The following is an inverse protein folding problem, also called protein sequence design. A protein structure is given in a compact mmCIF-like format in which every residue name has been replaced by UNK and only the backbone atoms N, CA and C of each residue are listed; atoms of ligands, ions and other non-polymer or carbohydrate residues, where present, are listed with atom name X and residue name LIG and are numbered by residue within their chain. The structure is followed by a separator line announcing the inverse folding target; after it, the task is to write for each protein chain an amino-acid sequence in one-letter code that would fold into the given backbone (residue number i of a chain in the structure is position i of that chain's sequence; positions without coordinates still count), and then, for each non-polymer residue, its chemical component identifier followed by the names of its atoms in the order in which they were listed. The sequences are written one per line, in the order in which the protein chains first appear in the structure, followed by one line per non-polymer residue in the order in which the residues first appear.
data_IF_209891817366
#
_entry.id   IF_209891817366
#
_cell.length_a   1.000
_cell.length_b   1.000
_cell.length_c   1.000
_cell.angle_alpha   90.00
_cell.angle_beta   90.00
_cell.angle_gamma   90.00
#
_symmetry.space_group_name_H-M   'P 1'
#
loop_
_entity.id
_entity.type
_entity.pdbx_description
1 polymer ?
#
# COMPACT_ATOMS: atom_id res chain seq x y z
N UNK A 1 -14.39 -5.24 -9.77
CA UNK A 1 -14.12 -4.14 -8.33
C UNK A 1 -13.38 -3.11 -9.10
N UNK A 2 -12.57 -2.81 -9.72
CA UNK A 2 -12.01 -1.26 -10.34
C UNK A 2 -13.12 -0.49 -11.17
N UNK A 3 -14.05 -1.14 -11.80
CA UNK A 3 -15.10 -0.59 -12.49
C UNK A 3 -15.88 -0.02 -11.49
N UNK A 4 -16.25 -0.40 -10.19
CA UNK A 4 -17.21 -0.12 -9.62
C UNK A 4 -16.63 1.36 -9.14
N UNK A 5 -15.64 1.26 -8.51
CA UNK A 5 -14.91 2.35 -8.43
C UNK A 5 -15.43 3.79 -8.91
N UNK A 6 -14.59 3.64 -10.24
CA UNK A 6 -14.65 4.23 -11.53
C UNK A 6 -16.30 5.15 -11.69
N UNK A 7 -16.86 4.07 -11.64
CA UNK A 7 -19.13 4.24 -11.66
C UNK A 7 -19.08 5.45 -10.06
N UNK A 8 -18.55 5.57 -9.13
CA UNK A 8 -18.90 5.69 -7.97
C UNK A 8 -17.99 7.13 -7.90
N UNK A 9 -17.20 7.41 -9.04
CA UNK A 9 -16.27 8.56 -8.77
C UNK A 9 -15.05 8.18 -7.99
N UNK A 10 -14.74 7.14 -6.73
CA UNK A 10 -13.95 7.43 -5.77
C UNK A 10 -12.06 6.98 -6.55
N UNK A 11 -11.33 7.69 -5.97
CA UNK A 11 -10.04 7.56 -6.55
C UNK A 11 -9.81 5.59 -5.52
N UNK A 12 -8.30 5.14 -6.46
CA UNK A 12 -8.29 4.34 -5.77
C UNK A 12 -6.37 3.78 -6.66
N UNK A 13 -5.84 3.10 -5.66
CA UNK A 13 -4.15 2.42 -6.22
C UNK A 13 -4.38 1.43 -6.58
N UNK A 14 -3.80 0.66 -8.17
CA UNK A 14 -3.15 -0.78 -7.82
C UNK A 14 -2.05 -0.93 -7.49
N UNK A 15 -1.84 -1.43 -6.78
CA UNK A 15 -0.77 -2.40 -5.42
C UNK A 15 0.04 -3.21 -6.97
N UNK A 16 1.02 -3.29 -7.49
CA UNK A 16 0.95 -4.20 -8.89
C UNK A 16 2.69 -4.78 -8.77
N UNK A 17 2.26 -6.11 -8.85
CA UNK A 17 3.62 -7.46 -8.45
C UNK A 17 4.49 -7.37 -9.60
N UNK A 18 5.08 -6.69 -10.04
CA UNK A 18 5.66 -6.12 -11.30
C UNK A 18 6.29 -8.01 -11.78
N UNK A 19 7.27 -8.60 -11.19
CA UNK A 19 7.51 -10.08 -11.47
C UNK A 19 6.51 -10.89 -11.81
N UNK A 20 5.49 -10.75 -11.32
CA UNK A 20 3.76 -11.32 -11.89
C UNK A 20 3.55 -10.81 -13.19
N UNK A 21 3.03 -9.68 -13.29
CA UNK A 21 2.78 -8.71 -14.09
C UNK A 21 3.11 -8.88 -16.19
N UNK A 22 2.31 -9.25 -16.51
CA UNK A 22 2.22 -9.22 -17.77
C UNK A 22 2.24 -7.89 -18.56
N UNK A 23 2.46 -7.97 -19.45
CA UNK A 23 2.25 -6.71 -20.65
C UNK A 23 0.69 -6.17 -20.62
N UNK A 24 -0.06 -7.60 -20.69
CA UNK A 24 -1.43 -6.99 -21.44
C UNK A 24 -2.11 -6.36 -19.86
N UNK A 25 -1.75 -6.87 -18.49
CA UNK A 25 -1.69 -5.84 -17.17
C UNK A 25 -1.45 -4.53 -17.46
N UNK A 26 0.04 -4.45 -17.79
CA UNK A 26 0.49 -2.92 -17.82
C UNK A 26 -0.30 -2.21 -19.11
N UNK A 27 -0.33 -2.51 -20.50
CA UNK A 27 -1.44 -2.13 -21.16
C UNK A 27 -2.67 -1.05 -20.51
N UNK A 28 -3.43 -2.74 -20.04
CA UNK A 28 -5.02 -2.18 -19.20
C UNK A 28 -4.67 -1.08 -18.24
N UNK A 29 -3.63 -0.90 -17.47
CA UNK A 29 -3.39 0.00 -16.40
C UNK A 29 -3.29 1.47 -16.87
N UNK A 30 -2.40 1.52 -18.20
CA UNK A 30 -1.85 2.22 -18.87
C UNK A 30 -3.34 2.88 -19.24
N UNK A 31 -4.62 2.43 -19.99
CA UNK A 31 -5.63 2.93 -20.88
C UNK A 31 -6.70 3.59 -19.50
N UNK A 32 -6.55 2.68 -18.13
CA UNK A 32 -6.88 3.12 -16.62
C UNK A 32 -6.70 4.46 -16.63
N UNK A 33 -5.55 4.69 -16.80
CA UNK A 33 -5.19 5.72 -15.64
C UNK A 33 -5.05 7.07 -16.63
N UNK A 34 -5.01 6.87 -18.11
CA UNK A 34 -4.95 7.82 -19.24
C UNK A 34 -6.41 8.24 -19.05
N UNK A 35 -7.27 7.27 -19.20
CA UNK A 35 -8.88 7.63 -19.24
C UNK A 35 -9.31 8.48 -17.83
N UNK A 36 -8.99 8.10 -16.96
CA UNK A 36 -9.31 8.34 -15.33
C UNK A 36 -8.38 8.83 -14.68
N UNK A 37 -7.35 9.81 -14.97
CA UNK A 37 -5.85 9.82 -14.46
C UNK A 37 -6.43 10.48 -13.48
N UNK A 38 -7.37 11.30 -12.79
CA UNK A 38 -7.91 11.64 -11.43
C UNK A 38 -8.31 10.42 -10.27
N UNK A 39 -8.55 9.63 -10.94
CA UNK A 39 -9.04 8.44 -9.91
C UNK A 39 -8.32 7.31 -9.88
N UNK A 40 -7.56 7.00 -10.82
CA UNK A 40 -6.50 6.08 -10.63
C UNK A 40 -5.10 6.39 -10.28
N UNK A 41 -4.60 5.73 -9.43
CA UNK A 41 -3.12 5.60 -9.05
C UNK A 41 -2.56 4.13 -9.37
N UNK A 42 -0.95 4.24 -9.25
CA UNK A 42 -0.82 2.82 -10.07
C UNK A 42 1.31 2.93 -8.61
N UNK A 43 1.03 1.69 -7.92
CA UNK A 43 1.80 1.65 -6.81
C UNK A 43 2.74 0.14 -7.42
N UNK A 44 3.84 0.37 -6.60
CA UNK A 44 4.57 -1.10 -6.59
C UNK A 44 4.92 -2.00 -5.25
N UNK A 45 4.36 -3.22 -5.78
CA UNK A 45 4.18 -3.98 -4.48
C UNK A 45 5.02 -5.00 -4.64
N UNK A 46 6.40 -4.76 -4.15
CA UNK A 46 7.26 -5.45 -3.94
C UNK A 46 8.12 -6.00 -5.90
N UNK A 47 8.57 -7.45 -5.61
CA UNK A 47 8.78 -7.63 -7.45
C UNK A 47 7.72 -8.73 -7.35
N UNK A 48 7.95 -9.75 -6.78
CA UNK A 48 7.41 -10.95 -6.93
C UNK A 48 6.44 -11.98 -6.11
N UNK A 49 6.53 -11.02 -4.82
CA UNK A 49 5.61 -11.60 -3.68
C UNK A 49 5.70 -12.70 -3.26
N UNK A 50 7.20 -12.83 -3.41
CA UNK A 50 7.70 -14.29 -3.19
C UNK A 50 8.59 -14.62 -1.55
N UNK A 51 8.41 -15.68 -0.93
CA UNK A 51 9.11 -15.48 0.37
C UNK A 51 10.36 -16.21 0.19
N UNK A 52 10.93 -15.00 0.91
CA UNK A 52 12.51 -15.02 1.29
C UNK A 52 12.90 -15.68 2.20
N UNK A 53 13.23 -16.86 2.05
CA UNK A 53 13.44 -18.57 3.31
C UNK A 53 12.39 -18.30 4.17
N UNK A 54 11.31 -18.47 3.15
CA UNK A 54 9.60 -18.97 3.90
C UNK A 54 9.35 -17.64 5.09
N UNK A 55 9.68 -16.31 4.98
CA UNK A 55 9.31 -15.14 5.44
C UNK A 55 8.89 -14.56 4.52
N UNK A 56 8.81 -13.17 4.93
CA UNK A 56 8.22 -12.13 3.72
C UNK A 56 9.47 -11.50 2.90
N UNK A 57 8.70 -10.78 1.65
CA UNK A 57 9.80 -10.48 0.44
C UNK A 57 10.61 -9.52 0.85
N UNK A 58 10.21 -8.51 2.01
CA UNK A 58 11.04 -7.75 2.65
C UNK A 58 11.06 -7.98 4.33
N UNK A 59 12.05 -7.38 4.82
CA UNK A 59 12.35 -7.20 6.03
C UNK A 59 13.68 -6.96 6.50
N UNK A 60 14.04 -6.89 8.19
CA UNK A 60 15.34 -7.44 8.40
C UNK A 60 15.94 -8.84 8.45
N UNK A 61 15.20 -10.17 8.15
CA UNK A 61 15.87 -11.04 7.15
C UNK A 61 16.14 -11.16 6.23
N UNK A 62 16.13 -10.30 5.70
CA UNK A 62 16.46 -10.42 3.76
C UNK A 62 17.67 -9.28 4.09
N UNK A 63 18.91 -9.89 2.98
CA UNK A 63 19.72 -8.93 3.21
C UNK A 63 19.81 -7.48 2.24
N UNK A 64 20.76 -6.79 2.44
CA UNK A 64 20.27 -5.70 1.95
C UNK A 64 20.46 -5.57 0.29
N UNK A 65 21.32 -6.07 0.15
CA UNK A 65 21.86 -6.68 -1.75
C UNK A 65 21.01 -7.15 -2.48
N UNK A 66 19.95 -8.15 -1.59
CA UNK A 66 18.53 -8.75 -2.04
C UNK A 66 17.14 -8.14 -2.45
N UNK A 67 17.06 -7.40 -1.27
CA UNK A 67 16.31 -5.55 -1.05
C UNK A 67 16.41 -4.95 -2.32
N UNK A 68 17.20 -4.78 -2.22
CA UNK A 68 18.15 -3.64 -3.29
C UNK A 68 17.88 -4.21 -4.86
N UNK A 69 18.34 -5.29 -5.13
CA UNK A 69 17.95 -6.16 -6.42
C UNK A 69 16.41 -5.95 -7.07
N UNK A 70 15.77 -6.32 -5.71
CA UNK A 70 14.06 -6.76 -6.10
C UNK A 70 13.75 -5.39 -6.08
N UNK A 71 13.71 -4.42 -5.59
CA UNK A 71 13.63 -2.81 -5.99
C UNK A 71 13.98 -1.86 -7.28
N UNK A 72 15.11 -1.87 -7.69
CA UNK A 72 15.68 -2.17 -8.76
C UNK A 72 14.78 -2.58 -9.89
N UNK A 73 14.60 -4.23 -9.75
CA UNK A 73 13.94 -4.74 -10.96
C UNK A 73 12.49 -4.42 -10.82
N UNK A 74 12.03 -4.49 -9.71
CA UNK A 74 10.31 -4.09 -9.63
C UNK A 74 10.08 -2.37 -10.25
N UNK A 75 11.32 -1.33 -9.90
CA UNK A 75 11.04 0.19 -10.28
C UNK A 75 11.23 0.15 -11.66
N UNK A 76 12.31 -0.35 -12.46
CA UNK A 76 12.67 -0.84 -13.31
C UNK A 76 11.39 -1.22 -14.54
N UNK A 77 10.70 -2.32 -13.94
CA UNK A 77 9.82 -2.38 -14.70
C UNK A 77 8.54 -1.63 -14.46
N UNK A 78 7.97 -1.07 -13.69
CA UNK A 78 7.10 -0.42 -13.34
C UNK A 78 7.42 1.13 -14.14
N UNK A 79 8.80 1.81 -14.02
CA UNK A 79 9.04 2.91 -15.46
C UNK A 79 9.07 2.95 -16.68
N UNK A 80 9.53 1.72 -17.27
CA UNK A 80 9.62 1.07 -18.58
C UNK A 80 8.52 1.17 -19.10
N UNK A 81 7.45 0.52 -18.00
CA UNK A 81 6.21 0.48 -18.77
C UNK A 81 4.51 0.92 -18.63
N UNK A 82 5.01 1.83 -16.90
CA UNK A 82 3.88 3.20 -16.73
C UNK A 82 4.08 4.31 -16.69
N UNK A 83 5.35 4.68 -16.91
CA UNK A 83 6.15 5.90 -17.36
C UNK A 83 5.92 6.70 -15.67
N UNK A 84 4.92 7.67 -16.62
CA UNK A 84 4.69 8.94 -15.57
C UNK A 84 3.46 8.62 -14.56
N UNK A 85 2.71 7.40 -14.98
CA UNK A 85 1.69 7.05 -14.59
C UNK A 85 2.12 6.40 -13.23
N UNK A 86 3.17 5.37 -12.85
CA UNK A 86 4.05 4.77 -11.40
C UNK A 86 3.76 6.42 -10.94
N UNK A 87 3.34 6.15 -9.94
CA UNK A 87 3.50 7.14 -8.32
C UNK A 87 4.66 7.37 -7.76
N UNK A 88 5.43 6.74 -7.78
CA UNK A 88 6.75 6.38 -7.01
C UNK A 88 6.32 5.82 -5.87
N UNK A 89 5.58 5.11 -5.43
CA UNK A 89 4.97 4.73 -4.12
C UNK A 89 5.14 3.23 -3.70
N UNK A 90 5.60 2.97 -3.00
CA UNK A 90 6.10 1.07 -2.56
C UNK A 90 4.71 0.58 -1.48
N UNK A 91 4.37 -0.59 -2.01
CA UNK A 91 3.70 -0.88 -0.84
C UNK A 91 4.37 -2.54 -0.33
N UNK A 92 4.41 -2.39 0.78
CA UNK A 92 5.75 -3.76 1.11
C UNK A 92 4.62 -5.29 1.43
N UNK A 93 4.88 -6.01 0.09
CA UNK A 93 4.82 -7.24 0.76
C UNK A 93 4.12 -8.07 2.17
N UNK A 94 3.54 -8.16 2.31
CA UNK A 94 2.93 -8.37 3.50
C UNK A 94 2.70 -7.70 4.91
N UNK A 95 3.19 -6.40 4.34
CA UNK A 95 3.54 -5.39 5.15
C UNK A 95 5.06 -4.98 6.01
N UNK A 96 5.67 -6.05 5.21
CA UNK A 96 6.85 -6.29 5.94
C UNK A 96 7.71 -5.55 5.32
N UNK A 97 8.33 -4.58 6.25
CA UNK A 97 9.87 -3.66 5.80
C UNK A 97 10.80 -3.58 7.01
N UNK A 98 11.92 -2.99 6.74
CA UNK A 98 12.64 -2.37 7.94
C UNK A 98 13.50 -1.21 7.49
N UNK A 99 13.96 -0.90 8.34
CA UNK A 99 15.08 0.32 8.23
C UNK A 99 16.18 0.38 6.81
N UNK A 100 16.60 -1.07 6.52
CA UNK A 100 17.56 -0.83 5.21
C UNK A 100 16.25 -0.37 3.86
N UNK A 101 15.02 -0.97 4.10
CA UNK A 101 13.64 -1.11 3.07
C UNK A 101 13.93 0.49 2.83
N UNK A 102 13.89 1.13 4.42
CA UNK A 102 13.36 2.31 3.84
C UNK A 102 14.47 3.26 3.01
N UNK A 103 15.53 3.23 3.78
CA UNK A 103 16.86 3.59 3.68
C UNK A 103 17.30 3.44 1.93
N UNK A 104 17.00 2.04 1.14
CA UNK A 104 16.84 2.16 -0.27
C UNK A 104 16.01 2.59 -1.33
N UNK A 105 14.87 2.47 -0.45
CA UNK A 105 13.66 3.34 -1.05
C UNK A 105 14.12 4.90 -1.66
N UNK A 106 14.51 5.07 -0.58
CA UNK A 106 15.08 6.92 -0.86
C UNK A 106 15.90 6.67 -1.97
N UNK A 107 17.10 5.98 -1.49
CA UNK A 107 18.36 6.21 -2.32
C UNK A 107 17.82 6.13 -4.15
N UNK A 108 16.78 5.15 -4.02
CA UNK A 108 15.77 4.81 -5.77
C UNK A 108 15.20 6.01 -5.66
N UNK A 109 14.70 7.05 -5.32
CA UNK A 109 13.94 8.26 -5.41
C UNK A 109 12.27 7.60 -5.10
N UNK A 110 12.08 6.49 -4.59
CA UNK A 110 10.78 6.66 -3.89
C UNK A 110 10.18 7.57 -2.76
N UNK A 111 8.63 8.36 -3.63
CA UNK A 111 8.16 9.32 -2.33
C UNK A 111 8.16 8.99 -1.58
N UNK A 112 6.79 7.75 -1.51
CA UNK A 112 5.95 7.15 -0.25
C UNK A 112 6.75 5.72 0.45
N UNK A 113 6.20 5.14 1.11
CA UNK A 113 5.90 4.25 1.65
C UNK A 113 4.40 3.63 2.37
N UNK A 114 3.19 2.60 1.73
CA UNK A 114 2.17 2.40 2.05
C UNK A 114 2.19 1.29 2.85
N UNK A 115 2.28 0.94 4.55
CA UNK A 115 1.88 -0.26 4.89
C UNK A 115 1.24 -0.12 6.46
N UNK A 116 0.97 -0.89 6.81
CA UNK A 116 -0.13 -1.02 8.06
C UNK A 116 0.40 0.01 9.02
N UNK A 117 -0.41 0.75 9.24
CA UNK A 117 -0.44 2.09 10.39
C UNK A 117 -0.45 0.96 11.73
N UNK A 118 0.26 0.90 12.35
CA UNK A 118 0.47 0.80 13.91
C UNK A 118 -0.31 1.71 14.50
N UNK A 119 -1.03 1.68 15.69
CA UNK A 119 -1.58 3.12 16.37
C UNK A 119 -0.81 2.83 17.55
N UNK A 120 -0.40 4.57 17.33
CA UNK A 120 0.69 5.00 17.99
C UNK A 120 0.10 5.70 19.55
N UNK A 121 0.67 4.84 20.82
CA UNK A 121 0.84 5.88 21.60
C UNK A 121 2.23 6.23 21.84
N UNK A 122 2.46 7.49 22.29
CA UNK A 122 3.66 8.35 22.42
C UNK A 122 4.46 7.15 23.35
N UNK A 123 4.57 6.36 23.76
CA UNK A 123 5.66 5.38 24.26
C UNK A 123 5.75 3.98 23.03
N UNK A 124 4.86 3.91 22.20
CA UNK A 124 5.34 3.35 21.17
C UNK A 124 5.90 3.92 20.27
N UNK A 125 6.25 5.03 19.88
CA UNK A 125 7.24 5.70 19.31
C UNK A 125 8.05 6.28 19.81
N UNK A 126 8.41 6.27 21.19
CA UNK A 126 9.90 6.27 21.58
C UNK A 126 10.63 4.90 21.52
N UNK A 127 10.15 3.94 21.97
CA UNK A 127 10.31 2.78 21.64
C UNK A 127 10.67 1.97 19.87
N UNK A 128 9.34 2.46 19.29
CA UNK A 128 9.53 2.11 17.90
C UNK A 128 11.23 3.04 17.41
N UNK A 129 10.94 4.01 17.86
CA UNK A 129 12.30 5.15 17.43
C UNK A 129 13.79 3.92 17.71
N UNK A 130 13.82 3.92 18.61
CA UNK A 130 14.80 2.86 19.11
C UNK A 130 14.81 1.83 18.34
N UNK A 131 14.29 0.57 18.31
CA UNK A 131 13.94 -0.08 17.64
C UNK A 131 14.11 0.05 15.71
N UNK A 132 13.67 1.26 15.08
CA UNK A 132 14.07 1.49 14.18
C UNK A 132 15.70 1.79 13.87
N UNK A 133 16.40 2.68 14.49
CA UNK A 133 17.75 2.84 14.97
C UNK A 133 18.83 1.63 15.14
N UNK A 134 18.26 0.73 15.88
CA UNK A 134 18.72 -0.80 16.42
C UNK A 134 18.33 -1.85 14.64
N UNK A 135 17.56 -1.39 14.38
CA UNK A 135 17.45 -2.35 13.32
C UNK A 135 16.39 -3.48 13.55
N UNK A 136 15.66 -3.98 14.72
CA UNK A 136 15.71 -4.66 15.41
C UNK A 136 13.99 -4.69 15.64
N UNK A 137 13.42 -5.59 14.85
CA UNK A 137 11.72 -5.55 14.97
C UNK A 137 10.80 -4.83 14.08
N UNK A 138 9.53 -4.63 14.51
CA UNK A 138 8.49 -4.56 13.65
C UNK A 138 9.01 -2.84 13.66
N UNK A 139 8.47 -1.48 12.89
CA UNK A 139 9.02 -0.07 12.75
C UNK A 139 7.61 0.48 13.65
N UNK A 140 8.07 1.55 14.50
CA UNK A 140 6.74 2.31 14.32
C UNK A 140 6.03 2.88 13.33
N UNK A 141 4.43 3.53 13.54
CA UNK A 141 3.72 3.87 12.36
C UNK A 141 4.37 5.40 12.13
N UNK A 142 4.72 5.99 10.95
CA UNK A 142 5.02 7.59 10.77
C UNK A 142 3.65 7.86 9.77
N UNK A 143 2.24 7.40 10.03
CA UNK A 143 1.66 7.49 8.99
C UNK A 143 1.02 9.52 8.93
N UNK A 144 1.47 9.46 7.43
CA UNK A 144 1.21 11.08 7.38
C UNK A 144 2.81 11.66 7.32
N UNK A 145 3.79 11.23 7.86
CA UNK A 145 5.19 12.11 7.98
C UNK A 145 6.50 11.07 7.18
N UNK A 146 7.35 11.87 7.35
CA UNK A 146 8.49 11.08 7.00
C UNK A 146 9.53 10.49 7.52
N UNK A 147 9.77 9.51 7.21
CA UNK A 147 10.73 8.54 8.25
C UNK A 147 12.06 9.35 8.51
N UNK A 148 12.44 9.06 9.73
CA UNK A 148 13.79 10.06 9.89
C UNK A 148 15.01 9.58 9.37
N UNK A 149 15.75 10.70 8.78
CA UNK A 149 16.48 10.91 7.84
C UNK A 149 16.51 10.79 6.16
N UNK A 150 14.99 10.31 6.00
CA UNK A 150 14.89 10.14 4.90
C UNK A 150 13.45 10.80 4.26
N UNK A 151 13.80 11.33 2.56
CA UNK A 151 12.48 11.94 2.36
C UNK A 151 11.44 10.95 1.89
N UNK A 152 11.27 9.75 2.32
CA UNK A 152 9.98 8.89 2.01
C UNK A 152 9.06 9.33 2.75
N UNK A 153 7.96 9.42 2.76
CA UNK A 153 6.70 9.59 3.41
C UNK A 153 6.32 8.59 3.48
N UNK A 154 5.16 8.01 4.77
CA UNK A 154 4.49 7.07 5.36
C UNK A 154 2.87 7.37 4.91
N UNK A 155 2.51 6.76 4.23
CA UNK A 155 1.13 6.96 3.84
C UNK A 155 0.48 5.36 4.07
N UNK A 156 0.15 5.21 5.18
CA UNK A 156 -0.13 3.87 5.76
C UNK A 156 -2.15 2.97 5.17
N UNK A 157 -2.04 2.24 4.51
CA UNK A 157 -2.96 1.72 4.81
C UNK A 157 -3.28 1.07 6.06
N UNK A 158 -4.21 1.60 6.54
CA UNK A 158 -4.16 1.14 7.82
C UNK A 158 -5.12 0.53 7.95
N UNK A 159 -6.22 0.25 7.32
CA UNK A 159 -7.57 -0.49 7.36
C UNK A 159 -7.37 -2.13 6.35
N UNK A 160 -7.61 -3.41 6.98
CA UNK A 160 -8.11 -4.61 5.92
C UNK A 160 -9.24 -5.20 6.72
N UNK A 161 -9.91 -5.21 5.73
CA UNK A 161 -11.20 -6.19 6.07
C UNK A 161 -10.96 -7.65 6.30
N UNK A 162 -10.28 -8.16 5.57
CA UNK A 162 -9.67 -9.52 5.57
C UNK A 162 -8.80 -10.12 6.97
N UNK A 163 -9.79 -10.84 8.23
CA UNK A 163 -9.51 -11.08 8.85
C UNK A 163 -9.07 -12.54 9.04
N UNK A 164 -8.76 -13.31 7.74
CA UNK A 164 -8.41 -14.63 7.78
C UNK A 164 -8.46 -14.85 6.18
N UNK A 165 -7.08 -14.41 5.69
CA UNK A 165 -6.39 -14.71 4.29
C UNK A 165 -6.24 -16.58 4.13
N UNK A 166 -6.33 -17.43 4.97
CA UNK A 166 -6.41 -18.88 4.88
C UNK A 166 -8.29 -19.29 4.26
N UNK A 167 -8.91 -18.97 5.12
CA UNK A 167 -10.08 -18.92 4.82
C UNK A 167 -11.14 -17.68 4.12
N UNK A 168 -9.77 -16.82 3.57
CA UNK A 168 -10.78 -15.64 2.55
C UNK A 168 -11.82 -15.45 3.70
N UNK A 169 -11.80 -14.89 4.96
CA UNK A 169 -13.10 -14.39 5.68
C UNK A 169 -12.54 -13.23 5.97
N UNK A 170 -13.41 -12.45 5.80
CA UNK A 170 -13.51 -10.51 5.82
C UNK A 170 -14.82 -10.07 6.99
N UNK A 171 -14.37 -9.37 7.46
CA UNK A 171 -15.31 -8.45 8.77
C UNK A 171 -16.55 -8.36 8.18
N UNK A 172 -17.43 -8.08 9.10
CA UNK A 172 -19.08 -7.75 8.53
C UNK A 172 -19.24 -6.06 7.84
N UNK A 173 -19.58 -5.57 7.12
CA UNK A 173 -19.38 -4.38 6.80
C UNK A 173 -19.52 -3.38 7.70
N UNK A 174 -20.93 -3.69 8.65
CA UNK A 174 -20.88 -2.75 9.70
C UNK A 174 -20.08 -2.78 10.71
N UNK A 175 -19.46 -3.61 11.05
CA UNK A 175 -17.95 -3.91 11.90
C UNK A 175 -17.11 -2.99 11.30
N UNK A 176 -16.65 -3.33 10.19
CA UNK A 176 -15.67 -2.42 9.89
C UNK A 176 -15.70 -0.82 9.10
N UNK A 177 -17.07 -0.84 9.21
CA UNK A 177 -17.27 0.73 9.15
C UNK A 177 -17.37 1.57 10.37
N UNK A 178 -18.00 0.80 11.47
CA UNK A 178 -17.06 1.17 12.64
C UNK A 178 -16.03 1.72 13.28
N UNK A 179 -15.02 0.92 12.53
CA UNK A 179 -13.55 1.08 12.32
C UNK A 179 -12.83 2.21 11.67
N UNK A 180 -13.36 2.74 10.40
CA UNK A 180 -13.67 3.96 9.49
C UNK A 180 -14.06 5.08 10.39
N UNK A 181 -12.85 5.68 11.08
CA UNK A 181 -13.45 7.26 11.84
C UNK A 181 -13.31 6.63 13.25
N UNK A 182 -12.93 5.67 14.08
CA UNK A 182 -12.57 5.78 15.46
C UNK A 182 -11.51 6.36 15.47
N UNK A 183 -11.23 7.23 16.40
CA UNK A 183 -9.76 7.85 17.22
C UNK A 183 -8.81 8.07 16.62
N UNK A 184 -8.04 7.82 15.54
CA UNK A 184 -6.72 7.28 14.89
C UNK A 184 -6.44 7.60 13.57
N UNK A 185 -5.34 7.65 13.32
CA UNK A 185 -4.81 8.96 12.71
C UNK A 185 -5.20 9.40 11.45
N UNK A 186 -4.42 10.83 11.06
CA UNK A 186 -5.14 12.16 10.04
C UNK A 186 -5.30 11.48 8.75
N UNK A 187 -4.78 10.38 8.24
CA UNK A 187 -4.98 9.49 7.46
C UNK A 187 -5.35 8.39 7.40
N UNK A 188 -6.22 7.57 6.88
CA UNK A 188 -6.97 6.34 6.80
C UNK A 188 -6.70 5.52 5.32
N UNK A 189 -5.41 4.86 5.34
CA UNK A 189 -5.87 3.60 3.60
C UNK A 189 -6.76 2.66 3.88
N UNK A 190 -7.31 2.45 3.00
CA UNK A 190 -8.23 0.84 2.95
C UNK A 190 -7.36 -0.06 1.46
N UNK A 191 -6.84 -1.26 1.96
CA UNK A 191 -6.81 -2.17 1.41
C UNK A 191 -7.34 -2.75 0.83
N UNK A 192 -7.86 -3.57 -0.43
CA UNK A 192 -8.79 -4.52 -0.96
C UNK A 192 -8.20 -5.57 -1.94
N UNK A 193 -8.35 -6.55 -1.93
CA UNK A 193 -7.90 -7.64 -2.38
C UNK A 193 -8.71 -7.98 -3.73
N UNK A 194 -8.28 -8.23 -4.93
CA UNK A 194 -9.45 -8.61 -6.06
C UNK A 194 -9.53 -10.39 -5.72
N UNK A 195 -8.90 -10.99 -5.45
CA UNK A 195 -9.34 -12.39 -5.49
C UNK A 195 -9.65 -12.56 -3.94
N UNK A 196 -9.58 -11.96 -3.26
CA UNK A 196 -11.10 -11.82 -2.33
C UNK A 196 -12.29 -11.70 -2.21
N UNK A 197 -12.36 -10.55 -3.18
CA UNK A 197 -13.25 -9.95 -3.20
C UNK A 197 -13.68 -10.07 -4.68
N UNK A 198 -14.05 -11.75 -5.10
CA UNK A 198 -14.33 -12.25 -6.75
C UNK A 198 -15.95 -12.51 -6.76
N UNK A 199 -16.79 -12.71 -5.42
CA UNK A 199 -18.09 -13.07 -5.63
C UNK A 199 -19.02 -11.94 -5.64
N UNK A 200 -20.25 -12.12 -5.81
CA UNK A 200 -21.45 -10.52 -5.97
C UNK A 200 -21.50 -10.43 -4.26
N UNK A 201 -21.64 -11.57 -3.23
CA UNK A 201 -21.80 -10.83 -2.07
C UNK A 201 -20.42 -10.34 -1.19
N UNK A 202 -19.09 -10.63 -1.85
CA UNK A 202 -18.49 -9.32 -1.59
C UNK A 202 -18.33 -8.00 -2.09
N UNK A 203 -18.71 -8.24 -3.55
CA UNK A 203 -18.80 -7.06 -3.99
C UNK A 203 -19.69 -5.66 -3.95
N UNK A 204 -20.81 -6.46 -3.06
CA UNK A 204 -22.11 -6.03 -2.96
C UNK A 204 -21.27 -5.24 -1.48
N UNK A 205 -20.53 -6.05 -0.85
CA UNK A 205 -19.71 -5.73 0.35
C UNK A 205 -18.77 -4.26 0.27
N UNK A 206 -18.39 -4.09 -1.39
CA UNK A 206 -17.31 -3.16 -1.27
C UNK A 206 -18.22 -2.13 -1.77
N UNK A 207 -19.55 -2.33 -2.51
CA UNK A 207 -20.79 -1.17 -3.42
C UNK A 207 -21.36 -0.74 -1.89
N UNK A 208 -21.60 -1.20 -0.85
CA UNK A 208 -21.99 -0.46 0.47
C UNK A 208 -20.68 0.39 1.24
N UNK A 209 -19.84 -0.08 1.09
CA UNK A 209 -18.12 0.36 1.49
C UNK A 209 -18.33 1.84 0.75
N UNK A 210 -18.66 1.82 -1.06
CA UNK A 210 -18.39 2.85 -1.34
C UNK A 210 -19.71 3.83 -1.32
N UNK A 211 -20.78 3.47 -1.12
CA UNK A 211 -21.52 4.07 -0.47
C UNK A 211 -21.48 5.47 0.83
N UNK A 212 -21.10 4.12 1.10
CA UNK A 212 -20.42 5.13 2.57
C UNK A 212 -20.26 5.95 2.82
N UNK A 213 -18.33 5.93 2.48
CA UNK A 213 -17.58 6.70 2.58
C UNK A 213 -17.65 8.30 1.10
N UNK A 214 -18.69 7.62 0.36
CA UNK A 214 -18.94 9.00 -0.68
C UNK A 214 -18.98 10.57 0.01
N UNK A 215 -19.22 10.66 0.92
CA UNK A 215 -19.00 12.59 1.59
C UNK A 215 -17.97 12.32 2.30
N UNK A 216 -17.18 11.29 2.29
CA UNK A 216 -15.81 11.86 2.69
C UNK A 216 -14.91 12.65 2.21
N UNK A 217 -13.57 12.93 2.75
CA UNK A 217 -12.74 13.60 2.24
C UNK A 217 -11.55 12.61 1.75
N UNK A 218 -12.08 11.74 0.15
CA UNK A 218 -11.00 11.25 0.06
C UNK A 218 -10.12 11.62 -0.96
N UNK A 219 -9.25 10.93 -0.65
CA UNK A 219 -7.55 11.73 -1.34
C UNK A 219 -6.67 10.36 -2.37
N UNK A 220 -7.04 10.92 -3.60
CA UNK A 220 -5.64 10.58 -4.32
C UNK A 220 -3.87 10.06 -3.44
N UNK A 221 -3.48 9.23 -3.28
CA UNK A 221 -2.21 8.66 -2.90
C UNK A 221 -1.47 10.31 -3.46
N UNK A 222 -1.35 10.60 -4.71
CA UNK A 222 -0.66 11.78 -5.49
C UNK A 222 -1.00 12.93 -5.04
N UNK A 223 -2.08 13.47 -4.26
CA UNK A 223 -2.56 14.17 -3.83
C UNK A 223 -1.98 15.00 -2.43
N UNK A 224 -1.80 13.53 -2.19
CA UNK A 224 -0.99 13.87 -0.47
C UNK A 224 0.55 14.00 -0.44
N UNK A 225 1.18 13.49 -1.56
CA UNK A 225 2.63 13.71 -2.13
C UNK A 225 2.99 15.05 -1.98
N UNK A 226 1.71 16.16 -2.74
CA UNK A 226 2.08 17.18 -3.14
C UNK A 226 2.13 18.03 -1.85
N UNK A 227 1.60 17.96 -1.10
CA UNK A 227 1.30 18.79 0.36
C UNK A 227 2.68 19.01 1.09
#
# INVERSE_FOLDING_TARGET
MTQLFLERGVPLHHAVIPGRSTDGLAKWLLQLAESRPDLIGIDMHGWKHESYRGLPEFGAHVPEGIQKDYLILGQRWMVERLGPFFSGVFVPPHGSYNRTTVSLLDQLGFKALSAWARIDSLRARIIGTIRYHLNRGELPSWNGRLFPRSRVLQCSATLDPVIDYHSRRVLGIREFLTMIGTDKPTLQGICLHHWVFNDESRMEWVRTLLDEIRGRNILKMGDLLNR
#
